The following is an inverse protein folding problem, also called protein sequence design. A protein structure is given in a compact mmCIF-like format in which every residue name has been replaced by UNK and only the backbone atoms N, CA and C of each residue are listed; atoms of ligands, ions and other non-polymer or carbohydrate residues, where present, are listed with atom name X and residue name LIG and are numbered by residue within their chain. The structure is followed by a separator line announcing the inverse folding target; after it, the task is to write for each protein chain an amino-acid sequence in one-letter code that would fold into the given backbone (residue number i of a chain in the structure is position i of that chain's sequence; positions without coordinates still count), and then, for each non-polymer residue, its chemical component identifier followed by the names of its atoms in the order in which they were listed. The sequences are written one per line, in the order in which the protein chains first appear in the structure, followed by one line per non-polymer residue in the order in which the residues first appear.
data_IF_295679679340
#
_entry.id   IF_295679679340
#
_cell.length_a   1.000
_cell.length_b   1.000
_cell.length_c   1.000
_cell.angle_alpha   90.00
_cell.angle_beta   90.00
_cell.angle_gamma   90.00
#
_symmetry.space_group_name_H-M   'P 1'
#
loop_
_entity.id
_entity.type
_entity.pdbx_description
1 polymer ?
#
# COMPACT_ATOMS: atom_id res chain seq x y z
N UNK A 1 2.71 -8.04 9.74
CA UNK A 1 1.49 -7.45 9.27
C UNK A 1 0.63 -7.27 8.44
N UNK A 2 -0.66 -7.49 8.07
CA UNK A 2 -1.02 -6.94 6.74
C UNK A 2 -2.32 -6.61 7.48
N UNK A 3 -2.99 -4.94 7.20
CA UNK A 3 -4.28 -4.83 7.66
C UNK A 3 -4.81 -3.95 6.49
N UNK A 4 -5.69 -4.10 6.18
CA UNK A 4 -6.90 -3.07 5.68
C UNK A 4 -8.41 -2.85 6.01
N UNK A 5 -8.19 -1.87 5.68
CA UNK A 5 -9.48 -0.91 6.07
C UNK A 5 -10.38 0.22 5.55
N UNK A 6 -11.35 0.36 5.18
CA UNK A 6 -12.45 0.81 4.64
C UNK A 6 -12.70 2.21 4.61
N UNK A 7 -12.35 3.34 4.11
CA UNK A 7 -12.26 4.62 4.52
C UNK A 7 -13.57 5.32 4.02
N UNK A 8 -13.94 6.15 4.66
CA UNK A 8 -14.57 7.04 4.02
C UNK A 8 -14.17 8.67 3.70
N UNK A 9 -13.95 9.33 2.35
CA UNK A 9 -13.27 10.64 2.23
C UNK A 9 -12.60 10.33 0.82
N UNK A 10 -11.04 10.97 1.22
CA UNK A 10 -10.67 11.25 -0.81
C UNK A 10 -9.98 10.15 -0.62
N UNK A 11 -9.83 8.80 0.15
CA UNK A 11 -9.46 7.14 -0.46
C UNK A 11 -10.35 6.68 -0.20
N UNK A 12 -10.81 5.31 -0.32
CA UNK A 12 -11.83 4.03 -0.21
C UNK A 12 -10.79 3.05 0.31
N UNK A 13 -9.95 3.14 0.07
CA UNK A 13 -9.25 1.93 1.16
C UNK A 13 -7.44 2.22 2.00
N UNK A 14 -7.46 1.74 3.32
CA UNK A 14 -5.97 1.69 3.76
C UNK A 14 -5.49 0.59 3.50
N UNK A 15 -4.49 0.11 3.49
CA UNK A 15 -3.54 -0.53 3.43
C UNK A 15 -2.43 -0.93 4.07
N UNK A 16 -1.83 -1.25 4.94
CA UNK A 16 -0.69 -1.26 6.12
C UNK A 16 -0.23 -2.48 5.98
N UNK A 17 0.99 -2.27 5.06
CA UNK A 17 1.83 -3.50 4.73
C UNK A 17 3.27 -3.86 5.49
N UNK A 18 4.00 -4.58 5.71
CA UNK A 18 5.22 -5.07 6.59
C UNK A 18 6.23 -5.84 5.21
N UNK A 19 7.05 -5.39 5.32
CA UNK A 19 7.99 -6.41 4.31
C UNK A 19 9.41 -6.68 5.09
N UNK A 20 10.07 -7.74 4.85
CA UNK A 20 11.14 -7.88 5.63
C UNK A 20 12.54 -7.37 4.70
N UNK A 21 12.46 -6.31 3.61
CA UNK A 21 13.44 -5.26 3.25
C UNK A 21 12.88 -4.42 2.18
N UNK A 22 13.22 -3.53 2.16
CA UNK A 22 12.60 -2.58 1.20
C UNK A 22 12.76 -2.64 -0.40
N UNK A 23 13.25 -3.34 -0.72
CA UNK A 23 13.29 -4.07 -2.33
C UNK A 23 12.24 -5.11 -2.37
N UNK A 24 11.75 -5.76 -0.97
CA UNK A 24 10.48 -6.98 -1.62
C UNK A 24 9.43 -5.87 -1.22
N UNK A 25 9.26 -4.67 -0.42
CA UNK A 25 8.49 -3.94 -0.29
C UNK A 25 7.83 -2.95 -1.55
N UNK A 26 9.14 -2.68 -2.46
CA UNK A 26 9.13 -1.96 -3.62
C UNK A 26 8.51 -2.66 -4.71
N UNK A 27 8.64 -3.91 -5.01
CA UNK A 27 8.43 -5.17 -5.41
C UNK A 27 6.48 -5.34 -5.54
N UNK A 28 6.30 -5.43 -4.31
CA UNK A 28 4.22 -5.24 -3.67
C UNK A 28 4.07 -3.87 -4.34
N UNK A 29 4.62 -2.94 -4.06
CA UNK A 29 3.88 -1.87 -4.33
C UNK A 29 3.63 -1.61 -5.59
N UNK A 30 4.33 -2.06 -6.83
CA UNK A 30 4.47 -1.98 -8.05
C UNK A 30 4.30 -2.74 -8.92
N UNK A 31 4.63 -3.75 -8.67
CA UNK A 31 3.74 -5.09 -9.57
C UNK A 31 2.68 -5.43 -9.04
N UNK A 32 2.49 -5.26 -7.67
CA UNK A 32 0.98 -5.51 -7.55
C UNK A 32 -0.07 -4.38 -7.27
N UNK A 33 0.14 -3.55 -6.48
CA UNK A 33 -0.75 -2.50 -6.00
C UNK A 33 -1.18 -1.51 -7.50
N UNK A 34 -0.06 -1.13 -8.05
CA UNK A 34 -0.75 -0.28 -9.58
C UNK A 34 -1.30 -1.47 -10.57
N UNK A 35 -1.54 -2.23 -10.11
CA UNK A 35 -2.21 -3.32 -11.31
C UNK A 35 -3.31 -4.12 -11.03
N UNK A 36 -3.73 -3.45 -9.59
CA UNK A 36 -5.04 -4.12 -9.03
C UNK A 36 -6.13 -3.59 -9.99
N UNK A 37 -6.76 -4.58 -10.58
CA UNK A 37 -8.12 -3.78 -11.48
C UNK A 37 -8.98 -3.18 -10.60
N UNK A 38 -9.73 -2.38 -11.52
CA UNK A 38 -10.63 -1.06 -10.31
C UNK A 38 -10.20 -0.32 -9.29
N UNK A 39 -8.73 -0.47 -8.71
CA UNK A 39 -8.21 0.77 -8.59
C UNK A 39 -7.37 1.96 -9.34
N UNK A 40 -8.02 3.09 -8.97
CA UNK A 40 -8.01 4.19 -10.17
C UNK A 40 -6.75 5.03 -9.59
N UNK A 41 -6.19 4.92 -8.54
CA UNK A 41 -4.97 6.19 -8.16
C UNK A 41 -4.43 5.33 -6.59
N UNK A 42 -3.14 4.87 -6.38
CA UNK A 42 -2.84 4.66 -5.12
C UNK A 42 -1.80 5.83 -4.81
N UNK A 43 -1.66 5.92 -3.27
CA UNK A 43 -0.56 6.54 -2.83
C UNK A 43 -0.02 5.91 -1.67
N UNK A 44 1.57 5.97 -1.53
CA UNK A 44 2.18 5.05 -0.46
C UNK A 44 2.69 6.09 0.43
N UNK A 45 2.74 5.54 1.44
CA UNK A 45 3.32 6.88 2.57
C UNK A 45 4.57 5.46 3.34
N UNK A 46 5.56 5.79 3.41
CA UNK A 46 6.61 4.86 4.10
C UNK A 46 6.68 5.53 5.16
N UNK A 47 7.04 4.55 6.50
CA UNK A 47 6.84 4.79 7.43
C UNK A 47 8.54 5.12 7.63
N UNK A 48 9.02 5.97 8.80
CA UNK A 48 10.81 6.17 9.00
C UNK A 48 10.57 5.83 10.62
N UNK A 49 11.20 5.14 10.63
CA UNK A 49 11.31 4.91 12.36
C UNK A 49 12.78 6.15 12.75
N UNK A 50 12.86 6.70 13.41
CA UNK A 50 14.02 7.51 14.23
C UNK A 50 14.58 6.84 14.90
#
# INVERSE_FOLDING_TARGET
MIEVHALYGEYDLLAMIEAESTTHLTSILIERFRLVEGVKTTQTLIAVDY
#
